data_IF_152781846823
#
_entry.id   IF_152781846823
#
_cell.length_a   1.000
_cell.length_b   1.000
_cell.length_c   1.000
_cell.angle_alpha   90.00
_cell.angle_beta   90.00
_cell.angle_gamma   90.00
#
_symmetry.space_group_name_H-M   'P 1'
#
loop_
_entity.id
_entity.type
_entity.pdbx_description
1 polymer ?
#
# COMPACT_ATOMS: atom_id res chain seq x y z
N UNK A 1 -36.57 17.64 28.74
CA UNK A 1 -35.33 17.03 29.10
C UNK A 1 -35.35 15.85 28.16
N UNK A 2 -35.25 15.39 27.38
CA UNK A 2 -35.34 14.56 26.23
C UNK A 2 -35.27 15.02 24.60
N UNK A 3 -34.03 15.70 24.57
CA UNK A 3 -33.71 16.28 23.21
C UNK A 3 -31.97 16.40 23.40
N UNK A 4 -31.02 15.75 23.56
CA UNK A 4 -29.40 15.75 24.40
C UNK A 4 -28.79 14.33 24.04
N UNK A 5 -29.45 13.08 24.19
CA UNK A 5 -29.71 12.04 24.17
C UNK A 5 -28.55 11.00 22.69
N UNK A 6 -29.96 11.93 22.14
CA UNK A 6 -30.10 10.54 20.97
C UNK A 6 -29.24 11.27 19.27
N UNK A 7 -28.06 12.30 19.90
CA UNK A 7 -27.54 12.91 18.86
C UNK A 7 -25.87 12.91 19.00
N UNK A 8 -25.62 11.46 20.12
CA UNK A 8 -24.20 10.63 20.62
C UNK A 8 -24.49 9.74 19.85
N UNK A 9 -25.23 8.95 19.58
CA UNK A 9 -25.57 7.62 18.65
C UNK A 9 -24.80 7.59 17.32
N UNK A 10 -24.74 8.57 16.54
CA UNK A 10 -24.44 8.84 14.60
C UNK A 10 -22.76 8.97 14.39
N UNK A 11 -21.88 8.46 15.45
CA UNK A 11 -20.63 9.03 15.28
C UNK A 11 -19.59 8.09 15.57
N UNK A 12 -19.67 6.80 15.73
CA UNK A 12 -18.79 5.66 15.64
C UNK A 12 -18.72 4.35 14.53
N UNK A 13 -19.63 4.47 13.59
CA UNK A 13 -19.39 3.22 12.72
C UNK A 13 -19.09 3.80 11.56
N UNK A 14 -18.31 4.81 10.45
CA UNK A 14 -17.75 5.10 9.50
C UNK A 14 -16.48 5.83 9.29
N UNK A 15 -15.72 5.92 10.45
CA UNK A 15 -14.67 6.21 10.28
C UNK A 15 -13.67 4.92 10.30
N UNK A 16 -13.75 4.03 10.38
CA UNK A 16 -12.81 2.72 10.72
C UNK A 16 -12.70 1.98 9.35
N UNK A 17 -13.19 2.48 8.22
CA UNK A 17 -12.58 1.99 6.73
C UNK A 17 -11.09 2.90 5.97
N UNK A 18 -11.22 4.00 6.47
CA UNK A 18 -9.79 4.72 6.13
C UNK A 18 -8.60 4.90 6.78
N UNK A 19 -8.87 3.78 8.03
CA UNK A 19 -7.49 3.93 9.23
C UNK A 19 -7.32 2.59 9.76
N UNK A 20 -7.46 1.69 8.45
CA UNK A 20 -7.08 -0.01 8.85
C UNK A 20 -5.97 -0.65 8.29
N UNK A 21 -5.23 0.63 7.45
CA UNK A 21 -3.70 0.10 7.30
C UNK A 21 -2.45 -0.04 7.77
N UNK A 22 -2.93 1.15 9.00
CA UNK A 22 -1.88 1.46 9.96
C UNK A 22 -1.73 1.01 11.15
N UNK A 23 -2.46 -0.43 11.03
CA UNK A 23 -2.77 -1.01 12.39
C UNK A 23 -1.65 -2.20 12.58
N UNK A 24 -1.18 -2.94 11.51
CA UNK A 24 -0.06 -4.01 10.87
C UNK A 24 1.16 -3.94 11.36
N UNK A 25 1.98 -2.73 11.93
CA UNK A 25 3.23 -2.12 12.67
C UNK A 25 3.44 -2.11 14.04
N UNK A 26 2.63 -2.49 15.13
CA UNK A 26 2.71 -2.34 16.30
C UNK A 26 2.57 -3.59 17.10
N UNK A 27 3.61 -4.17 17.30
CA UNK A 27 4.28 -4.93 18.29
C UNK A 27 5.62 -5.39 18.57
N UNK A 28 6.70 -4.47 19.07
CA UNK A 28 7.52 -4.85 20.15
C UNK A 28 7.98 -4.11 21.05
N UNK A 29 7.47 -3.95 22.32
CA UNK A 29 7.76 -3.20 23.36
C UNK A 29 9.44 -3.78 23.63
N UNK A 30 10.68 -2.69 23.32
CA UNK A 30 12.19 -2.85 24.04
C UNK A 30 12.01 -2.73 25.38
N UNK A 31 11.78 -3.96 25.84
CA UNK A 31 12.53 -4.11 26.99
C UNK A 31 14.01 -3.58 27.24
N UNK A 32 13.99 -2.67 27.81
CA UNK A 32 15.40 -1.64 27.79
C UNK A 32 16.19 -2.40 29.06
N UNK A 33 16.96 -3.32 29.34
CA UNK A 33 17.76 -3.83 30.44
C UNK A 33 18.91 -2.61 30.71
N UNK A 34 19.31 -2.05 31.43
CA UNK A 34 20.42 -1.55 31.41
C UNK A 34 21.23 -2.41 32.07
N UNK A 35 22.57 -2.34 31.28
CA UNK A 35 24.07 -2.79 32.15
C UNK A 35 24.98 -2.08 32.32
N UNK A 36 25.78 -2.28 32.86
CA UNK A 36 26.64 -1.42 34.53
C UNK A 36 27.67 -0.84 33.79
N UNK A 37 28.35 0.43 34.40
CA UNK A 37 28.91 1.05 34.24
C UNK A 37 30.59 0.25 34.19
N UNK A 38 31.23 0.92 33.29
CA UNK A 38 32.97 1.12 33.78
C UNK A 38 33.93 -0.32 33.87
N UNK A 39 35.15 -0.45 33.01
CA UNK A 39 36.33 0.66 34.13
C UNK A 39 37.07 1.10 32.88
N UNK A 40 37.94 2.67 33.24
CA UNK A 40 38.35 3.26 32.98
C UNK A 40 40.05 3.03 32.89
N UNK A 41 40.91 2.73 32.01
CA UNK A 41 42.04 2.61 31.74
C UNK A 41 43.17 3.61 31.19
N UNK A 42 43.51 4.52 31.39
CA UNK A 42 44.57 5.45 30.98
C UNK A 42 45.59 4.51 30.20
N UNK A 43 46.17 4.62 29.03
CA UNK A 43 47.69 4.02 28.79
C UNK A 43 48.04 5.18 27.44
N UNK A 44 49.42 5.78 27.82
CA UNK A 44 50.13 6.42 26.71
C UNK A 44 50.65 6.55 25.50
N UNK A 45 50.73 7.06 24.39
CA UNK A 45 51.97 7.54 23.96
C UNK A 45 51.60 7.87 22.60
N UNK A 46 52.81 9.20 22.20
CA UNK A 46 53.04 9.77 21.06
C UNK A 46 54.23 9.24 20.30
N UNK A 47 53.99 9.16 18.53
CA UNK A 47 54.76 9.50 17.70
C UNK A 47 54.76 9.26 16.60
N UNK A 48 54.74 10.06 15.52
CA UNK A 48 55.39 9.76 14.41
C UNK A 48 54.98 9.56 12.69
N UNK A 49 54.95 10.83 12.33
CA UNK A 49 54.46 10.98 11.44
C UNK A 49 54.98 10.57 9.52
N UNK A 50 54.13 10.49 8.71
CA UNK A 50 54.54 9.58 7.50
C UNK A 50 53.35 9.82 6.43
N UNK A 51 53.18 11.00 5.86
CA UNK A 51 52.59 11.12 4.21
C UNK A 51 53.20 9.84 3.49
N UNK A 52 51.94 9.21 3.30
CA UNK A 52 52.02 8.43 2.15
C UNK A 52 50.85 8.31 1.42
N UNK A 53 50.22 9.32 0.42
CA UNK A 53 49.56 8.95 -0.72
C UNK A 53 49.41 7.44 -1.45
N UNK A 54 48.61 6.85 -0.80
CA UNK A 54 48.42 5.43 -1.51
C UNK A 54 46.85 6.01 -2.20
N UNK A 55 46.57 6.22 -3.44
CA UNK A 55 45.75 6.11 -4.22
C UNK A 55 45.19 4.69 -4.45
N UNK A 56 44.44 4.19 -3.54
CA UNK A 56 43.78 2.86 -3.71
C UNK A 56 42.42 3.11 -5.15
N UNK A 57 42.72 3.20 -6.19
CA UNK A 57 41.85 3.16 -6.81
C UNK A 57 40.33 2.65 -6.73
N UNK A 58 39.40 3.37 -6.60
CA UNK A 58 37.66 3.72 -6.76
C UNK A 58 37.79 2.61 -7.82
N UNK A 59 37.04 1.13 -7.46
CA UNK A 59 35.96 0.57 -7.52
C UNK A 59 34.89 0.35 -6.78
N UNK A 60 34.78 1.69 -5.93
CA UNK A 60 33.47 1.35 -5.31
C UNK A 60 32.22 2.09 -5.94
N UNK A 61 31.58 1.16 -6.29
CA UNK A 61 30.00 1.54 -6.54
C UNK A 61 29.64 2.71 -5.28
N UNK A 62 29.18 3.71 -5.57
CA UNK A 62 28.93 4.91 -4.32
C UNK A 62 27.74 4.34 -4.05
N UNK A 63 27.60 3.85 -2.70
CA UNK A 63 26.23 3.48 -2.35
C UNK A 63 25.52 4.46 -1.90
N UNK A 64 25.90 5.59 -2.07
CA UNK A 64 24.90 6.76 -1.38
C UNK A 64 24.45 7.18 -2.61
N UNK A 65 24.37 6.71 -4.12
CA UNK A 65 23.09 6.90 -5.23
C UNK A 65 21.97 5.99 -5.10
N UNK A 66 22.06 4.88 -4.37
CA UNK A 66 20.73 4.02 -4.60
C UNK A 66 20.18 4.32 -3.51
N UNK A 67 18.41 4.10 -4.22
CA UNK A 67 17.14 4.64 -3.27
C UNK A 67 17.22 3.07 -2.50
N UNK A 68 17.50 3.05 -1.17
CA UNK A 68 17.61 2.42 0.29
C UNK A 68 15.78 2.50 0.35
N UNK A 69 15.06 1.14 0.17
CA UNK A 69 13.74 0.96 1.12
C UNK A 69 13.91 0.25 2.54
N UNK A 70 13.70 0.60 3.36
CA UNK A 70 13.59 0.19 4.69
C UNK A 70 12.12 -1.08 4.67
N UNK A 71 12.18 -2.22 4.67
CA UNK A 71 11.08 -3.13 4.61
C UNK A 71 11.49 -4.13 5.84
N UNK A 72 10.67 -3.89 6.92
CA UNK A 72 10.76 -4.37 8.15
C UNK A 72 12.61 -4.20 8.87
N UNK A 73 12.90 -3.69 8.73
CA UNK A 73 14.53 -2.97 9.39
C UNK A 73 15.60 -3.37 8.57
N UNK A 74 14.95 -3.89 6.92
CA UNK A 74 15.95 -4.57 6.03
C UNK A 74 16.15 -3.38 5.14
N UNK A 75 17.41 -3.05 5.01
CA UNK A 75 17.94 -2.07 3.50
C UNK A 75 17.60 -2.56 2.08
N UNK A 76 16.72 -2.43 1.51
CA UNK A 76 16.38 -3.22 0.24
C UNK A 76 16.88 -2.18 -1.04
N UNK A 77 17.20 -2.54 -1.91
CA UNK A 77 17.75 -1.37 -2.94
C UNK A 77 16.07 -1.54 -4.00
N UNK A 78 15.67 -0.54 -4.03
CA UNK A 78 13.70 -0.25 -4.93
C UNK A 78 13.79 -1.06 -6.15
N UNK A 79 14.94 -1.56 -6.88
CA UNK A 79 14.51 -2.27 -7.92
C UNK A 79 14.35 -3.80 -7.11
N UNK A 80 14.59 -4.51 -6.85
CA UNK A 80 14.38 -5.51 -5.87
C UNK A 80 13.19 -6.05 -5.54
N UNK A 81 11.87 -4.79 -5.52
CA UNK A 81 11.00 -5.06 -5.06
C UNK A 81 9.85 -5.79 -6.11
N UNK A 82 10.52 -4.81 -7.22
CA UNK A 82 9.79 -5.60 -8.69
C UNK A 82 9.93 -7.17 -8.95
N UNK A 83 9.08 -7.48 -9.03
CA UNK A 83 9.47 -9.49 -9.56
C UNK A 83 9.48 -9.25 -11.31
N UNK A 84 10.59 -10.14 -11.76
CA UNK A 84 10.77 -10.45 -12.79
C UNK A 84 10.45 -11.53 -13.30
N UNK A 85 9.49 -11.63 -14.42
CA UNK A 85 8.89 -13.20 -14.97
C UNK A 85 9.87 -14.46 -15.29
N UNK A 86 10.11 -15.76 -15.28
CA UNK A 86 10.20 -16.21 -16.06
C UNK A 86 11.04 -16.43 -17.22
N UNK A 87 10.18 -15.51 -18.16
CA UNK A 87 10.60 -15.55 -19.45
C UNK A 87 11.95 -14.24 -19.85
N UNK A 88 12.14 -13.99 -18.37
CA UNK A 88 12.52 -12.31 -18.91
C UNK A 88 11.32 -11.25 -19.14
N UNK A 89 11.16 -10.19 -17.94
CA UNK A 89 10.13 -8.98 -18.33
C UNK A 89 9.28 -8.99 -16.77
N UNK A 90 8.84 -7.60 -16.60
CA UNK A 90 8.67 -7.27 -15.15
C UNK A 90 7.27 -7.79 -15.17
N UNK A 91 6.56 -8.60 -14.03
CA UNK A 91 5.66 -9.09 -13.81
C UNK A 91 4.68 -8.13 -13.46
N UNK A 92 3.69 -7.41 -14.13
CA UNK A 92 2.68 -6.85 -13.99
C UNK A 92 1.48 -7.36 -12.81
N UNK A 93 0.99 -7.21 -12.26
CA UNK A 93 0.21 -7.52 -11.17
C UNK A 93 -0.21 -6.35 -9.73
N UNK A 94 -1.05 -7.27 -9.23
CA UNK A 94 -1.51 -6.63 -7.49
C UNK A 94 -0.23 -6.25 -6.84
N UNK A 95 1.02 -7.13 -6.63
CA UNK A 95 2.17 -6.98 -6.38
C UNK A 95 2.98 -5.96 -6.62
N UNK A 96 2.63 -5.56 -8.36
CA UNK A 96 3.37 -4.46 -8.75
C UNK A 96 2.70 -3.28 -8.04
N UNK A 97 1.40 -3.10 -7.69
CA UNK A 97 0.92 -2.12 -7.26
C UNK A 97 1.43 -1.95 -5.61
N UNK A 98 1.74 -3.04 -4.88
CA UNK A 98 1.80 -3.08 -3.38
C UNK A 98 3.62 -2.31 -3.52
N UNK A 99 4.53 -2.67 -4.38
CA UNK A 99 5.44 -2.13 -4.73
C UNK A 99 5.37 -0.36 -4.60
N UNK A 100 4.96 -0.37 -5.96
CA UNK A 100 4.40 1.13 -5.63
C UNK A 100 4.41 2.13 -4.68
N UNK A 101 2.99 1.71 -4.33
CA UNK A 101 2.95 2.15 -2.79
C UNK A 101 3.91 2.52 -1.63
N UNK A 102 4.50 1.43 -1.46
CA UNK A 102 5.51 1.05 -0.49
C UNK A 102 6.60 1.92 -1.30
N UNK A 103 6.71 2.40 -2.28
CA UNK A 103 8.02 3.19 -3.13
C UNK A 103 7.02 5.06 -2.61
N UNK A 104 6.45 4.67 -2.44
CA UNK A 104 6.04 6.22 -2.38
C UNK A 104 5.84 6.58 -0.68
N UNK A 105 5.31 5.77 0.16
CA UNK A 105 5.26 5.92 1.67
C UNK A 105 6.33 6.00 2.15
N UNK A 106 7.72 5.57 1.25
CA UNK A 106 9.38 5.94 1.95
C UNK A 106 9.82 7.13 1.12
N UNK A 107 8.83 7.46 0.47
CA UNK A 107 9.30 9.17 0.09
C UNK A 107 8.53 10.02 0.62
N UNK A 108 9.45 11.07 0.07
CA UNK A 108 8.40 12.57 1.26
C UNK A 108 7.11 12.34 0.57
N UNK A 109 6.23 13.62 1.12
CA UNK A 109 4.68 13.72 1.17
C UNK A 109 5.24 14.50 -0.58
N UNK A 110 5.77 15.55 -0.69
CA UNK A 110 6.34 15.95 -2.04
C UNK A 110 7.44 15.58 -2.71
N UNK A 111 8.06 14.43 -2.85
CA UNK A 111 9.12 14.23 -3.44
C UNK A 111 9.63 15.70 -4.27
N UNK A 112 11.34 15.39 -3.84
CA UNK A 112 11.61 16.80 -4.66
C UNK A 112 12.13 16.03 -6.14
N UNK A 113 12.38 16.82 -6.89
CA UNK A 113 13.18 16.22 -8.63
C UNK A 113 14.17 15.48 -8.26
N UNK A 114 15.13 15.75 -7.43
CA UNK A 114 16.49 14.94 -6.86
C UNK A 114 15.92 13.20 -6.37
N UNK A 115 14.86 13.23 -5.51
CA UNK A 115 14.73 12.12 -5.04
C UNK A 115 14.21 11.26 -6.36
N UNK A 116 12.92 11.81 -7.02
CA UNK A 116 12.45 10.85 -8.09
C UNK A 116 13.42 10.70 -9.16
N UNK A 117 14.51 11.34 -9.25
CA UNK A 117 15.55 11.35 -10.13
C UNK A 117 16.77 9.73 -9.63
N UNK A 118 17.04 10.28 -8.30
CA UNK A 118 17.58 9.10 -7.66
C UNK A 118 16.85 7.43 -7.83
N UNK A 119 15.56 7.53 -7.60
CA UNK A 119 14.50 6.30 -7.79
C UNK A 119 15.07 5.93 -9.15
N UNK A 120 14.87 7.07 -10.23
CA UNK A 120 14.61 6.19 -11.34
C UNK A 120 16.27 5.70 -12.05
N UNK A 121 16.86 6.15 -11.39
CA UNK A 121 18.53 5.98 -11.97
C UNK A 121 18.93 4.87 -11.37
N UNK A 122 18.36 4.29 -9.43
CA UNK A 122 18.40 3.25 -8.99
C UNK A 122 17.58 2.09 -10.21
N UNK A 123 16.22 2.31 -10.20
CA UNK A 123 15.43 1.28 -10.85
C UNK A 123 16.34 0.97 -12.63
N UNK A 124 17.17 2.00 -13.51
CA UNK A 124 17.74 1.84 -14.42
C UNK A 124 19.03 1.12 -13.81
N UNK A 125 19.89 1.10 -12.91
CA UNK A 125 20.51 0.15 -12.49
C UNK A 125 20.57 -1.49 -12.05
N UNK A 126 19.69 -1.36 -11.53
CA UNK A 126 18.53 -2.84 -10.76
C UNK A 126 17.63 -3.72 -11.62
N UNK A 127 17.41 -2.92 -12.88
CA UNK A 127 16.41 -3.78 -13.56
C UNK A 127 17.01 -3.74 -15.17
N UNK A 128 16.77 -4.69 -15.62
CA UNK A 128 16.63 -4.60 -17.16
C UNK A 128 16.12 -3.56 -17.82
N UNK A 129 16.91 -3.04 -19.19
CA UNK A 129 16.70 -1.69 -19.44
C UNK A 129 14.55 -1.50 -19.94
N UNK A 130 14.53 -2.41 -20.39
CA UNK A 130 13.10 -2.13 -20.92
C UNK A 130 11.81 -2.39 -19.53
N UNK A 131 12.13 -3.08 -18.81
CA UNK A 131 11.64 -3.01 -17.76
C UNK A 131 11.65 -2.06 -16.65
N UNK A 132 13.16 -1.67 -16.21
CA UNK A 132 13.15 -0.51 -15.68
C UNK A 132 12.57 0.97 -16.26
N UNK A 133 12.49 1.29 -17.81
CA UNK A 133 11.55 1.86 -18.45
C UNK A 133 10.04 1.44 -18.16
N UNK A 134 9.89 0.76 -18.17
CA UNK A 134 8.25 0.43 -17.87
C UNK A 134 7.84 0.74 -15.95
N UNK A 135 8.80 -0.24 -15.06
CA UNK A 135 8.99 0.26 -13.93
C UNK A 135 8.64 2.07 -13.40
N UNK A 136 9.62 2.71 -14.21
CA UNK A 136 9.80 4.18 -14.10
C UNK A 136 8.44 4.62 -14.46
N UNK A 137 7.86 4.32 -15.70
CA UNK A 137 6.64 4.65 -16.47
C UNK A 137 5.18 4.67 -15.55
N UNK A 138 5.11 3.10 -14.88
CA UNK A 138 4.11 2.53 -13.73
C UNK A 138 4.84 3.89 -12.35
N UNK A 139 5.54 4.07 -11.97
CA UNK A 139 5.45 4.97 -10.67
C UNK A 139 4.73 6.40 -11.57
N UNK A 140 5.18 7.10 -11.79
CA UNK A 140 4.71 8.30 -12.39
C UNK A 140 3.38 8.28 -12.96
N UNK A 141 2.66 6.93 -13.75
CA UNK A 141 1.26 6.63 -13.48
C UNK A 141 0.45 7.36 -12.85
N UNK A 142 0.89 5.75 -11.67
CA UNK A 142 0.94 5.86 -10.23
C UNK A 142 0.43 6.60 -9.12
N UNK A 143 1.37 7.98 -9.28
CA UNK A 143 1.62 9.15 -8.66
C UNK A 143 0.41 10.38 -9.30
N UNK A 144 0.95 10.13 -10.24
CA UNK A 144 -0.35 11.01 -11.32
C UNK A 144 -2.00 10.57 -10.79
N UNK A 145 -2.10 9.02 -10.66
CA UNK A 145 -3.73 8.72 -10.58
C UNK A 145 -3.73 8.65 -8.93
N UNK A 146 -2.80 8.77 -7.99
CA UNK A 146 -3.53 9.32 -6.79
C UNK A 146 -3.49 10.53 -6.56
N UNK A 147 -3.15 11.78 -7.16
CA UNK A 147 -3.52 12.86 -7.60
C UNK A 147 -4.34 13.15 -7.89
N UNK A 148 -5.37 12.44 -9.09
CA UNK A 148 -6.30 12.71 -9.74
C UNK A 148 -7.41 12.41 -8.70
N UNK A 149 -7.53 11.07 -8.04
CA UNK A 149 -8.15 10.47 -7.56
C UNK A 149 -8.68 10.85 -5.97
N UNK A 150 -7.67 11.66 -5.39
CA UNK A 150 -8.16 12.37 -4.31
C UNK A 150 -9.05 13.54 -4.88
N UNK A 151 -8.72 13.97 -5.73
CA UNK A 151 -9.84 15.41 -6.26
C UNK A 151 -11.09 14.78 -6.60
N UNK A 152 -11.02 13.71 -7.43
CA UNK A 152 -12.07 13.17 -7.99
C UNK A 152 -12.98 12.31 -6.73
N UNK A 153 -12.46 10.99 -6.21
CA UNK A 153 -13.40 10.85 -5.94
C UNK A 153 -14.02 11.51 -4.10
N UNK A 154 -13.31 11.93 -4.06
CA UNK A 154 -13.96 12.81 -3.00
C UNK A 154 -15.20 13.77 -3.44
N UNK A 155 -15.43 13.81 -4.37
CA UNK A 155 -16.68 14.79 -4.94
C UNK A 155 -18.01 13.65 -5.24
N UNK A 156 -17.79 12.28 -5.59
CA UNK A 156 -18.30 11.48 -5.82
C UNK A 156 -18.70 10.87 -4.22
N UNK A 157 -18.15 11.19 -2.97
CA UNK A 157 -18.75 10.99 -1.85
C UNK A 157 -18.94 9.54 -1.23
N UNK A 158 -19.05 8.91 -0.58
CA UNK A 158 -19.64 7.17 -0.12
C UNK A 158 -20.65 7.02 -0.67
N UNK A 159 -21.13 5.90 -1.45
CA UNK A 159 -22.03 5.39 -2.15
C UNK A 159 -23.17 5.07 -1.17
N UNK A 160 -24.50 4.94 -0.89
CA UNK A 160 -25.66 4.80 -0.39
C UNK A 160 -26.46 4.17 -0.62
N UNK A 161 -26.14 3.43 -2.27
CA UNK A 161 -27.29 2.59 -3.11
C UNK A 161 -26.25 1.62 -3.78
N UNK A 162 -26.74 0.71 -3.59
CA UNK A 162 -25.79 -0.20 -5.01
C UNK A 162 -25.74 0.16 -6.15
N UNK A 163 -27.15 1.03 -6.83
CA UNK A 163 -26.71 1.67 -8.43
C UNK A 163 -25.33 2.57 -8.43
N UNK A 164 -25.38 3.40 -7.05
CA UNK A 164 -24.74 4.90 -6.60
C UNK A 164 -22.94 3.93 -6.48
N UNK A 165 -22.75 2.76 -5.89
CA UNK A 165 -21.22 1.59 -5.66
C UNK A 165 -21.30 1.18 -7.02
N UNK A 166 -21.95 1.04 -7.67
CA UNK A 166 -21.68 0.38 -9.53
C UNK A 166 -21.50 1.62 -9.99
N UNK A 167 -21.52 2.83 -10.32
CA UNK A 167 -21.12 3.49 -10.86
C UNK A 167 -19.48 4.72 -9.99
N UNK A 168 -19.55 4.53 -8.81
CA UNK A 168 -18.33 4.58 -8.38
C UNK A 168 -17.38 4.02 -8.77
N UNK A 169 -17.16 2.51 -9.09
CA UNK A 169 -16.34 2.06 -9.52
C UNK A 169 -16.19 2.11 -10.53
N UNK A 170 -17.39 1.80 -11.52
CA UNK A 170 -16.86 2.39 -13.65
C UNK A 170 -16.38 3.91 -13.18
N UNK A 171 -16.26 4.51 -12.54
CA UNK A 171 -15.88 6.12 -12.46
C UNK A 171 -14.33 5.75 -12.20
N UNK A 172 -13.92 4.85 -10.79
CA UNK A 172 -12.87 4.57 -10.16
C UNK A 172 -11.94 3.51 -11.82
N UNK A 173 -12.65 2.89 -12.54
CA UNK A 173 -11.97 2.01 -13.46
C UNK A 173 -11.60 3.23 -14.45
N UNK A 174 -12.22 3.78 -14.67
CA UNK A 174 -12.41 4.96 -16.01
C UNK A 174 -11.15 5.69 -15.81
N UNK A 175 -11.42 6.26 -14.49
CA UNK A 175 -9.75 6.77 -13.83
C UNK A 175 -8.26 5.97 -14.10
N UNK A 176 -8.34 4.72 -13.59
CA UNK A 176 -7.28 4.15 -13.69
C UNK A 176 -7.34 3.95 -15.40
N UNK A 177 -7.97 3.74 -16.06
CA UNK A 177 -7.72 3.42 -17.63
C UNK A 177 -7.16 4.90 -18.21
N UNK A 178 -6.97 6.23 -17.43
CA UNK A 178 -6.81 7.14 -17.93
C UNK A 178 -5.33 7.40 -18.08
N UNK A 179 -4.66 6.76 -16.61
CA UNK A 179 -3.36 6.99 -16.21
C UNK A 179 -2.28 5.65 -16.81
N UNK A 180 -3.48 4.54 -17.10
CA UNK A 180 -2.63 3.43 -17.41
C UNK A 180 -3.46 2.81 -18.86
N UNK A 181 -3.01 1.98 -19.40
CA UNK A 181 -3.60 0.91 -20.66
C UNK A 181 -4.64 0.67 -19.89
N UNK A 182 -5.11 -0.82 -20.62
CA UNK A 182 -6.06 -1.85 -19.90
C UNK A 182 -5.83 -2.61 -19.54
N UNK A 183 -4.96 -3.22 -20.15
CA UNK A 183 -4.40 -4.45 -19.37
C UNK A 183 -3.73 -4.18 -18.14
N UNK A 184 -2.76 -2.85 -18.24
CA UNK A 184 -1.91 -2.76 -16.98
C UNK A 184 -2.82 -2.33 -15.68
N UNK A 185 -4.12 -1.67 -16.02
CA UNK A 185 -4.93 -0.88 -15.19
C UNK A 185 -5.58 -2.71 -14.18
N UNK A 186 -5.93 -3.33 -15.37
CA UNK A 186 -6.70 -4.76 -15.05
C UNK A 186 -5.64 -5.48 -14.21
N UNK A 187 -4.45 -5.61 -14.69
CA UNK A 187 -3.48 -6.27 -14.03
C UNK A 187 -2.97 -5.84 -12.37
N UNK A 188 -3.24 -4.32 -12.12
CA UNK A 188 -2.87 -3.69 -10.79
C UNK A 188 -3.68 -3.38 -10.17
N UNK A 189 -5.39 -3.09 -10.80
CA UNK A 189 -6.58 -3.18 -9.78
C UNK A 189 -7.99 -3.52 -9.74
N UNK A 190 -7.56 -4.39 -11.10
CA UNK A 190 -9.24 -5.61 -11.27
C UNK A 190 -9.36 -6.35 -10.32
N UNK A 191 -9.01 -7.53 -9.48
CA UNK A 191 -9.02 -8.06 -8.74
C UNK A 191 -9.76 -7.18 -7.23
N UNK A 192 -8.62 -6.24 -7.05
CA UNK A 192 -9.00 -5.18 -5.93
C UNK A 192 -10.32 -4.29 -6.06
N UNK A 193 -10.62 -4.05 -6.83
CA UNK A 193 -11.36 -3.28 -7.54
C UNK A 193 -13.25 -4.63 -7.33
N UNK A 194 -12.45 -5.90 -8.22
CA UNK A 194 -14.05 -6.48 -8.20
C UNK A 194 -13.93 -7.26 -6.47
N UNK A 195 -13.38 -7.28 -5.45
CA UNK A 195 -13.33 -7.57 -4.34
C UNK A 195 -13.97 -6.51 -3.33
N UNK A 196 -13.62 -5.33 -3.76
CA UNK A 196 -13.76 -3.93 -2.88
C UNK A 196 -15.37 -4.26 -3.20
N UNK A 197 -16.22 -4.65 -4.39
CA UNK A 197 -17.35 -4.44 -4.85
C UNK A 197 -18.27 -4.91 -4.40
N UNK A 198 -17.78 -6.51 -3.83
CA UNK A 198 -18.49 -7.42 -3.48
C UNK A 198 -18.27 -7.01 -1.77
N UNK A 199 -17.86 -6.31 -1.50
CA UNK A 199 -17.88 -6.49 0.33
C UNK A 199 -18.79 -5.00 0.51
N UNK A 200 -18.59 -4.32 -0.42
CA UNK A 200 -19.79 -3.14 -0.64
C UNK A 200 -20.92 -3.63 -0.74
N UNK A 201 -21.35 -4.33 -2.03
CA UNK A 201 -22.66 -5.34 -1.65
C UNK A 201 -23.04 -5.86 -0.57
N UNK A 202 -22.31 -6.75 -0.12
CA UNK A 202 -22.47 -7.45 1.00
C UNK A 202 -22.90 -6.39 2.53
N UNK A 203 -22.44 -5.26 2.29
CA UNK A 203 -22.72 -4.15 3.38
C UNK A 203 -24.43 -4.03 2.75
N UNK A 204 -24.59 -3.07 1.64
CA UNK A 204 -26.08 -3.10 1.17
C UNK A 204 -27.18 -4.27 1.61
N UNK A 205 -26.48 -5.45 1.73
CA UNK A 205 -27.70 -6.81 1.80
C UNK A 205 -27.89 -6.47 3.38
N UNK A 206 -26.58 -6.46 4.00
CA UNK A 206 -27.01 -6.17 5.70
C UNK A 206 -28.00 -5.39 5.91
N UNK A 207 -27.63 -4.12 5.18
CA UNK A 207 -28.55 -3.34 5.92
C UNK A 207 -30.09 -3.30 5.53
N UNK A 208 -30.53 -4.02 4.29
CA UNK A 208 -31.48 -3.83 3.43
C UNK A 208 -32.55 -4.55 4.80
N UNK A 209 -33.36 -3.76 4.84
CA UNK A 209 -35.04 -4.39 6.13
C UNK A 209 -35.84 -5.23 4.91
N UNK A 210 -35.99 -5.32 3.71
CA UNK A 210 -37.13 -5.56 3.38
C UNK A 210 -36.76 -7.44 3.28
N UNK A 211 -35.48 -7.67 3.63
CA UNK A 211 -34.79 -9.42 3.54
C UNK A 211 -35.16 -9.96 5.17
N UNK A 212 -35.93 -11.31 4.85
CA UNK A 212 -35.50 -12.01 6.28
C UNK A 212 -34.41 -12.25 6.62
N UNK A 213 -33.55 -12.63 7.64
CA UNK A 213 -32.36 -13.28 7.84
C UNK A 213 -32.09 -14.16 7.56
N UNK A 214 -32.73 -15.18 6.88
CA UNK A 214 -32.65 -15.91 6.43
C UNK A 214 -32.26 -15.95 4.62
N UNK A 215 -33.03 -15.09 4.56
CA UNK A 215 -32.44 -14.08 2.69
C UNK A 215 -31.41 -13.64 2.60
N UNK A 216 -31.14 -12.76 3.66
CA UNK A 216 -30.00 -12.20 3.97
C UNK A 216 -28.76 -13.15 3.68
N UNK A 217 -28.14 -14.26 4.70
CA UNK A 217 -27.48 -15.33 5.02
C UNK A 217 -27.19 -15.87 3.33
N UNK A 218 -28.62 -16.40 2.47
CA UNK A 218 -28.32 -16.68 1.58
C UNK A 218 -27.72 -16.04 0.30
N UNK A 219 -28.06 -14.71 0.82
CA UNK A 219 -27.50 -13.75 -0.63
C UNK A 219 -25.61 -13.56 0.11
N UNK A 220 -24.93 -13.12 1.32
CA UNK A 220 -24.42 -13.02 1.71
C UNK A 220 -23.28 -14.31 1.54
N UNK A 221 -23.60 -15.55 1.44
CA UNK A 221 -23.29 -16.53 1.35
C UNK A 221 -22.65 -16.97 -0.26
N UNK A 222 -23.40 -16.52 -1.11
CA UNK A 222 -23.40 -15.97 -2.26
C UNK A 222 -22.25 -15.46 -2.76
N UNK A 223 -22.31 -13.98 -2.48
CA UNK A 223 -21.11 -13.08 -2.36
C UNK A 223 -19.70 -13.66 -1.85
N UNK A 224 -19.69 -14.33 -0.83
CA UNK A 224 -18.78 -15.05 0.10
C UNK A 224 -17.49 -15.90 -0.80
N UNK A 225 -19.27 -16.90 -1.55
CA UNK A 225 -18.46 -18.07 -2.98
C UNK A 225 -17.43 -17.24 -3.78
N UNK A 226 -17.94 -15.84 -3.77
CA UNK A 226 -16.95 -15.58 -5.41
C UNK A 226 -15.86 -14.55 -4.79
N UNK A 227 -15.64 -14.86 -3.27
CA UNK A 227 -14.18 -14.31 -2.85
C UNK A 227 -13.04 -15.25 -2.76
N UNK A 228 -11.63 -14.67 -3.19
CA UNK A 228 -10.62 -16.17 -2.54
C UNK A 228 -10.90 -16.31 -1.36
N UNK A 229 -10.31 -17.60 -0.82
CA UNK A 229 -10.40 -17.90 0.73
C UNK A 229 -10.55 -17.39 1.66
N UNK A 230 -9.00 -16.85 1.61
CA UNK A 230 -8.27 -15.88 2.28
C UNK A 230 -8.80 -14.61 2.88
N UNK A 231 -10.09 -14.43 1.97
CA UNK A 231 -10.83 -12.81 2.31
C UNK A 231 -12.23 -13.34 2.29
N UNK A 232 -12.70 -14.64 2.81
CA UNK A 232 -14.08 -15.18 2.48
C UNK A 232 -14.81 -14.24 4.12
N UNK A 233 -14.02 -14.23 5.04
CA UNK A 233 -14.35 -13.61 6.39
C UNK A 233 -14.42 -11.98 6.13
N UNK A 234 -14.16 -11.11 5.46
CA UNK A 234 -14.40 -9.68 4.93
C UNK A 234 -16.09 -9.49 4.59
N UNK A 235 -16.65 -10.31 4.07
CA UNK A 235 -17.94 -10.61 4.36
C UNK A 235 -18.82 -11.35 5.36
N UNK A 236 -19.47 -10.80 6.22
CA UNK A 236 -19.97 -11.09 7.92
C UNK A 236 -21.21 -12.09 7.47
N UNK A 237 -21.48 -13.61 8.11
CA UNK A 237 -22.53 -14.01 8.42
C UNK A 237 -23.41 -13.31 8.95
N UNK A 238 -24.93 -13.50 8.39
CA UNK A 238 -25.81 -12.29 9.24
C UNK A 238 -26.46 -13.01 10.44
N UNK A 239 -26.37 -12.70 11.46
CA UNK A 239 -26.42 -12.89 12.68
C UNK A 239 -27.62 -13.73 12.90
N UNK A 240 -27.26 -15.80 13.60
CA UNK A 240 -28.80 -16.22 13.77
C UNK A 240 -29.84 -15.64 14.44
N UNK A 241 -30.76 -16.02 13.62
CA UNK A 241 -32.00 -15.36 14.54
C UNK A 241 -31.58 -15.80 16.08
N UNK A 242 -32.08 -15.49 17.24
CA UNK A 242 -32.19 -15.71 18.61
C UNK A 242 -33.34 -16.77 18.41
N UNK A 243 -33.64 -17.79 18.74
CA UNK A 243 -34.69 -18.70 19.74
C UNK A 243 -35.62 -17.69 20.04
#
# INVERSE_FOLDING_TARGET
MTDLKNRILALVGVAALLATVSWWFSSSPRDESPLPAEPTAAGVASNGGGERVQRSAANGVDHSQVVEIDVMGSKLDASRLFDIGFAGGLNIDQQTRSTLDTLLTNMSDTPAAQEIDKLEWTLRNGLPKDDAEKAIKMFHGYRAYLGDMRGELQQLGIPDTPAAADAYFDQLALLQRRHFDDATATALFGRENQNARLVMQASFITQNQALSPNEKNEQLDQLRAQLPQEQRDLIPSAEPARP
#
